data_IF_461883735029
#
_entry.id   IF_461883735029
#
_cell.length_a   1.000
_cell.length_b   1.000
_cell.length_c   1.000
_cell.angle_alpha   90.00
_cell.angle_beta   90.00
_cell.angle_gamma   90.00
#
_symmetry.space_group_name_H-M   'P 1'
#
loop_
_entity.id
_entity.type
_entity.pdbx_description
1 polymer ?
#
# COMPACT_ATOMS: atom_id res chain seq x y z
N UNK A 1 0.74 -11.93 -19.68
CA UNK A 1 -0.17 -11.67 -18.07
C UNK A 1 0.01 -13.29 -17.34
N UNK A 2 0.52 -13.03 -16.52
CA UNK A 2 0.48 -14.19 -15.60
C UNK A 2 -0.61 -14.66 -14.70
N UNK A 3 -1.15 -15.42 -14.48
CA UNK A 3 -2.39 -16.06 -13.91
C UNK A 3 -2.48 -17.02 -13.67
N UNK A 4 -2.84 -17.13 -11.83
CA UNK A 4 -2.75 -18.80 -10.59
C UNK A 4 -4.04 -18.55 -10.65
N UNK A 5 -4.76 -19.70 -10.64
CA UNK A 5 -6.08 -20.73 -10.07
C UNK A 5 -5.79 -20.68 -8.61
N UNK A 6 -6.34 -20.07 -7.82
CA UNK A 6 -6.11 -20.52 -6.01
C UNK A 6 -6.88 -20.96 -5.63
N UNK A 7 -8.81 -20.67 -6.04
CA UNK A 7 -9.72 -21.21 -5.68
C UNK A 7 -11.45 -21.04 -5.94
N UNK A 8 -12.01 -22.03 -5.91
CA UNK A 8 -13.32 -21.65 -6.16
C UNK A 8 -14.30 -22.06 -4.71
N UNK A 9 -15.29 -20.73 -4.84
CA UNK A 9 -16.35 -20.65 -3.77
C UNK A 9 -17.69 -20.05 -4.05
N UNK A 10 -18.55 -21.25 -4.24
CA UNK A 10 -19.75 -20.86 -5.38
C UNK A 10 -19.25 -20.80 -6.40
N UNK A 11 -20.65 -19.93 -6.83
CA UNK A 11 -20.28 -19.58 -8.16
C UNK A 11 -19.11 -18.62 -9.15
N UNK A 12 -17.72 -18.52 -7.99
CA UNK A 12 -16.77 -17.06 -7.38
C UNK A 12 -15.16 -17.95 -7.99
N UNK A 13 -14.81 -17.97 -9.40
CA UNK A 13 -13.40 -18.55 -8.89
C UNK A 13 -12.44 -17.58 -8.63
N UNK A 14 -10.95 -17.54 -8.01
CA UNK A 14 -10.43 -16.41 -7.55
C UNK A 14 -8.81 -16.79 -7.85
N UNK A 15 -8.17 -15.58 -8.76
CA UNK A 15 -6.88 -15.75 -9.23
C UNK A 15 -6.24 -14.82 -8.68
N UNK A 16 -4.66 -14.90 -8.66
CA UNK A 16 -3.78 -14.56 -7.92
C UNK A 16 -3.00 -14.23 -9.82
N UNK A 17 -2.73 -12.76 -9.62
CA UNK A 17 -2.69 -12.03 -11.84
C UNK A 17 -1.37 -11.39 -11.07
N UNK A 18 -0.67 -11.32 -12.14
CA UNK A 18 0.22 -10.49 -12.38
C UNK A 18 -0.63 -8.81 -13.02
N UNK A 19 -0.83 -8.30 -12.52
CA UNK A 19 -1.32 -6.95 -12.95
C UNK A 19 -1.01 -5.54 -12.18
N UNK A 20 -0.75 -6.17 -11.21
CA UNK A 20 -0.31 -4.91 -10.11
C UNK A 20 -1.34 -3.87 -9.79
N UNK A 21 -2.01 -3.86 -8.05
CA UNK A 21 -3.40 -3.27 -7.57
C UNK A 21 -2.93 -2.62 -6.52
N UNK A 22 -2.85 -1.15 -6.19
CA UNK A 22 -2.58 -0.34 -5.11
C UNK A 22 -0.90 -0.43 -4.62
N UNK A 23 -0.60 -0.66 -5.32
CA UNK A 23 1.36 -0.80 -5.13
C UNK A 23 2.01 0.72 -4.88
N UNK A 24 0.73 1.35 -5.53
CA UNK A 24 1.90 2.44 -6.24
C UNK A 24 2.54 3.39 -5.22
N UNK A 25 2.74 3.36 -4.23
CA UNK A 25 3.06 3.59 -2.84
C UNK A 25 4.20 2.67 -2.13
N UNK A 26 4.21 1.61 -2.71
CA UNK A 26 4.73 0.44 -1.87
C UNK A 26 6.13 0.80 -2.85
N UNK A 27 6.93 0.74 -1.33
CA UNK A 27 8.90 0.42 -2.06
C UNK A 27 8.89 -0.39 -3.34
N UNK A 28 10.23 -0.35 -3.95
CA UNK A 28 9.93 -0.73 -4.71
C UNK A 28 10.42 -2.80 -4.52
N UNK A 29 10.12 -3.70 -5.52
CA UNK A 29 9.95 -5.10 -5.45
C UNK A 29 8.59 -5.31 -4.07
N UNK A 30 8.27 -4.65 -3.60
CA UNK A 30 6.89 -4.67 -3.11
C UNK A 30 5.88 -5.91 -3.96
N UNK A 31 5.41 -6.87 -3.25
CA UNK A 31 4.46 -7.97 -4.12
C UNK A 31 3.49 -7.23 -4.76
N UNK A 32 2.51 -5.89 -4.05
CA UNK A 32 1.34 -5.00 -4.21
C UNK A 32 1.79 -4.38 -6.12
N UNK A 33 3.56 -4.32 -6.09
CA UNK A 33 3.28 -3.72 -7.74
C UNK A 33 3.16 -4.51 -8.76
N UNK A 34 3.62 -6.05 -8.44
CA UNK A 34 3.26 -6.88 -9.38
C UNK A 34 2.08 -7.93 -8.95
N UNK A 35 0.99 -7.91 -8.40
CA UNK A 35 0.30 -9.14 -7.67
C UNK A 35 -0.92 -8.66 -6.92
N UNK A 36 -1.86 -9.05 -7.50
CA UNK A 36 -3.39 -8.74 -7.52
C UNK A 36 -3.99 -9.82 -6.94
N UNK A 37 -4.71 -9.87 -6.35
CA UNK A 37 -6.31 -10.67 -6.20
C UNK A 37 -7.40 -10.11 -7.08
N UNK A 38 -8.08 -11.48 -8.44
CA UNK A 38 -9.05 -11.08 -9.15
C UNK A 38 -10.07 -12.60 -9.01
N UNK A 39 -11.33 -11.65 -8.74
CA UNK A 39 -12.87 -12.49 -8.45
C UNK A 39 -13.43 -12.53 -9.71
N UNK A 40 -13.81 -13.96 -10.85
CA UNK A 40 -14.56 -14.28 -11.65
C UNK A 40 -15.72 -14.77 -11.29
N UNK A 41 -16.72 -14.42 -11.69
CA UNK A 41 -18.08 -14.98 -12.27
C UNK A 41 -18.51 -15.24 -13.48
N UNK A 42 -19.24 -15.97 -13.99
CA UNK A 42 -19.05 -16.61 -15.80
C UNK A 42 -18.61 -15.92 -16.18
N UNK A 43 -16.95 -16.59 -16.03
CA UNK A 43 -15.88 -15.63 -16.78
C UNK A 43 -15.75 -14.43 -16.97
N UNK A 44 -16.33 -13.17 -16.15
CA UNK A 44 -16.35 -11.74 -16.14
C UNK A 44 -15.63 -11.32 -14.61
N UNK A 45 -14.49 -10.34 -14.55
CA UNK A 45 -13.77 -10.52 -13.87
C UNK A 45 -14.77 -9.11 -13.19
N UNK A 46 -15.14 -9.58 -11.48
CA UNK A 46 -16.28 -8.85 -10.80
C UNK A 46 -15.80 -7.54 -9.80
N UNK A 47 -14.42 -8.47 -9.80
CA UNK A 47 -13.74 -7.25 -8.41
C UNK A 47 -12.38 -7.70 -8.57
N UNK A 48 -11.33 -6.95 -8.16
CA UNK A 48 -10.27 -6.93 -7.76
C UNK A 48 -9.72 -6.43 -6.41
N UNK A 49 -8.79 -7.09 -5.64
CA UNK A 49 -8.25 -6.60 -4.57
C UNK A 49 -6.64 -6.22 -4.51
N UNK A 50 -6.07 -5.44 -3.83
CA UNK A 50 -4.88 -5.93 -3.54
C UNK A 50 -4.75 -6.81 -2.66
N UNK A 51 -3.24 -7.02 -2.31
CA UNK A 51 -2.76 -7.96 -1.28
C UNK A 51 -3.25 -7.82 0.31
N UNK A 52 -2.66 -6.87 0.39
CA UNK A 52 -3.22 -6.27 1.89
C UNK A 52 -4.70 -5.99 2.19
N UNK A 53 -5.57 -5.79 1.11
CA UNK A 53 -6.64 -5.64 1.14
C UNK A 53 -7.16 -7.35 1.32
N UNK A 54 -7.03 -7.81 0.13
CA UNK A 54 -7.47 -9.45 0.37
C UNK A 54 -6.94 -10.33 1.67
N UNK A 55 -5.73 -9.73 1.89
CA UNK A 55 -5.31 -10.52 3.31
C UNK A 55 -6.59 -10.30 4.46
N UNK A 56 -6.78 -9.32 4.38
CA UNK A 56 -7.96 -8.82 5.80
C UNK A 56 -9.30 -9.26 5.44
N UNK A 57 -9.72 -9.29 4.07
CA UNK A 57 -10.93 -9.69 4.21
C UNK A 57 -11.74 -10.87 4.32
N UNK A 58 -12.30 -11.09 5.56
CA UNK A 58 -12.87 -12.29 6.13
C UNK A 58 -14.11 -12.65 5.44
N UNK A 59 -14.71 -12.27 4.84
CA UNK A 59 -15.36 -12.82 3.70
C UNK A 59 -14.57 -13.87 2.32
N UNK A 60 -13.67 -13.27 2.12
CA UNK A 60 -12.93 -14.28 0.94
C UNK A 60 -12.32 -15.77 1.68
N UNK A 61 -12.27 -16.28 0.36
CA UNK A 61 -11.87 -17.79 0.73
C UNK A 61 -10.52 -18.13 1.76
N UNK A 62 -10.45 -18.78 2.63
CA UNK A 62 -9.13 -18.82 3.31
C UNK A 62 -7.84 -19.38 2.71
N UNK A 63 -8.22 -19.84 1.47
CA UNK A 63 -7.12 -19.89 0.85
C UNK A 63 -6.30 -18.73 0.06
N UNK A 64 -7.29 -17.80 -0.48
CA UNK A 64 -6.99 -16.74 -0.86
C UNK A 64 -6.18 -15.09 -0.11
N UNK A 65 -6.85 -15.01 1.02
CA UNK A 65 -6.21 -14.37 2.49
C UNK A 65 -4.98 -15.49 2.34
N UNK A 66 -4.53 -16.46 2.97
CA UNK A 66 -3.41 -17.16 3.17
C UNK A 66 -1.83 -16.87 1.74
N UNK A 67 -2.80 -16.96 0.48
CA UNK A 67 -1.70 -16.50 -0.42
C UNK A 67 -1.38 -15.23 -0.43
N UNK A 68 -2.30 -14.07 0.17
CA UNK A 68 -2.23 -13.44 0.16
C UNK A 68 -1.29 -12.34 1.27
N UNK A 69 -1.59 -12.96 2.39
CA UNK A 69 -0.56 -12.86 3.62
C UNK A 69 0.74 -13.68 3.39
N UNK A 70 0.58 -14.48 2.89
CA UNK A 70 2.31 -15.58 2.37
C UNK A 70 3.10 -14.19 1.78
N UNK A 71 2.44 -13.65 0.07
CA UNK A 71 3.41 -13.39 -0.98
C UNK A 71 3.64 -11.83 0.25
N UNK A 72 3.17 -11.05 1.07
CA UNK A 72 3.66 -10.34 1.55
C UNK A 72 4.62 -10.27 2.64
N UNK A 73 4.67 -11.46 3.44
CA UNK A 73 5.10 -11.62 4.57
C UNK A 73 6.74 -11.90 3.97
N UNK A 74 6.88 -12.84 3.18
CA UNK A 74 8.26 -12.68 2.29
C UNK A 74 8.87 -11.68 1.72
N UNK A 75 8.13 -10.95 1.51
CA UNK A 75 8.93 -9.53 0.77
C UNK A 75 9.49 -8.43 2.21
N UNK A 76 8.67 -8.48 3.55
CA UNK A 76 9.24 -8.26 4.67
C UNK A 76 10.58 -8.53 4.63
N UNK A 77 10.41 -10.16 5.03
CA UNK A 77 11.59 -10.30 5.64
C UNK A 77 13.30 -10.26 5.09
N UNK A 78 12.88 -10.01 3.61
CA UNK A 78 14.11 -9.29 2.80
C UNK A 78 14.03 -7.79 2.99
N UNK A 79 13.54 -7.11 3.38
CA UNK A 79 14.10 -5.62 3.35
C UNK A 79 14.21 -5.30 4.41
N UNK A 80 13.81 -5.97 5.67
CA UNK A 80 13.88 -4.99 7.20
C UNK A 80 15.50 -4.38 7.53
N UNK A 81 16.71 -5.22 6.33
CA UNK A 81 17.69 -4.21 6.94
C UNK A 81 18.15 -3.08 6.12
N UNK A 82 17.34 -3.00 4.97
CA UNK A 82 17.92 -2.34 4.08
C UNK A 82 17.35 -0.59 4.13
N UNK A 83 18.28 0.25 3.61
CA UNK A 83 18.36 1.90 3.41
C UNK A 83 16.91 2.13 2.65
N UNK A 84 15.94 2.47 2.59
CA UNK A 84 14.74 3.10 1.67
C UNK A 84 15.36 3.59 0.48
N UNK A 85 14.98 3.47 -1.16
CA UNK A 85 15.23 3.92 -1.74
C UNK A 85 14.81 5.75 -1.86
N UNK A 86 16.09 6.24 -2.05
CA UNK A 86 15.51 7.96 -2.67
C UNK A 86 14.84 8.68 -3.29
N UNK A 87 14.84 8.10 -4.21
CA UNK A 87 13.51 8.08 -5.16
C UNK A 87 12.12 8.09 -4.87
N UNK A 88 11.77 6.44 -4.49
CA UNK A 88 10.59 6.30 -3.96
C UNK A 88 10.29 7.15 -2.70
N UNK A 89 11.34 7.38 -1.81
CA UNK A 89 10.98 8.45 -0.38
C UNK A 89 10.35 10.11 -1.29
N UNK A 90 10.90 10.49 -1.97
CA UNK A 90 10.38 11.24 -2.83
C UNK A 90 9.26 11.43 -3.16
N UNK A 91 9.22 9.86 -3.73
CA UNK A 91 7.60 9.86 -4.22
C UNK A 91 6.37 10.17 -3.22
N UNK A 92 6.68 8.99 -2.34
CA UNK A 92 6.24 9.17 -1.19
C UNK A 92 5.94 10.23 -0.43
N UNK A 93 6.64 11.07 -0.19
CA UNK A 93 6.44 12.49 0.48
C UNK A 93 6.25 13.69 -0.49
N UNK A 94 6.29 13.43 -1.46
CA UNK A 94 5.55 14.34 -2.29
C UNK A 94 3.85 14.26 -2.78
N UNK A 95 3.71 13.12 -2.40
CA UNK A 95 2.48 12.55 -2.76
C UNK A 95 1.74 13.35 -1.59
N UNK A 96 2.35 12.54 -0.25
CA UNK A 96 1.03 13.26 0.74
C UNK A 96 1.95 14.57 0.97
N UNK A 97 2.45 15.51 1.16
CA UNK A 97 2.62 16.48 0.54
C UNK A 97 2.15 17.28 0.23
N UNK A 98 1.13 16.74 -1.26
CA UNK A 98 -0.11 17.55 -2.17
C UNK A 98 -1.26 17.04 -1.70
N UNK A 99 -1.30 16.35 -0.49
CA UNK A 99 -2.40 15.87 0.15
C UNK A 99 -3.24 16.65 1.46
N UNK A 100 -2.12 17.30 1.95
CA UNK A 100 -2.20 18.55 3.13
C UNK A 100 -3.12 19.86 2.18
N UNK A 101 -4.74 20.26 2.99
CA UNK A 101 -5.34 21.31 3.16
C UNK A 101 -4.73 22.45 3.51
N UNK A 102 -4.60 23.56 2.78
CA UNK A 102 -3.77 24.82 3.65
C UNK A 102 -4.98 25.24 4.77
N UNK A 103 -6.44 25.20 4.14
CA UNK A 103 -7.55 25.85 4.81
C UNK A 103 -8.14 24.42 5.66
N UNK A 104 -8.03 23.18 5.47
CA UNK A 104 -8.78 22.28 6.11
C UNK A 104 -9.96 22.22 5.37
N UNK A 105 -10.65 22.74 4.22
CA UNK A 105 -11.59 22.18 3.37
C UNK A 105 -11.86 21.15 2.37
N UNK A 106 -10.48 20.91 2.03
CA UNK A 106 -10.66 20.22 0.58
C UNK A 106 -9.19 19.62 0.53
N UNK A 107 -8.56 18.20 0.76
CA UNK A 107 -7.77 17.74 -0.21
C UNK A 107 -7.68 16.56 0.18
N UNK A 108 -8.46 15.28 -0.25
CA UNK A 108 -8.63 13.92 -0.47
C UNK A 108 -6.98 13.25 -0.21
N UNK A 109 -6.08 12.59 0.71
CA UNK A 109 -6.52 11.79 1.58
C UNK A 109 -6.69 12.50 2.59
N UNK A 110 -7.41 12.61 4.10
CA UNK A 110 -9.39 12.37 3.30
C UNK A 110 -9.47 14.03 3.87
N UNK A 111 -9.59 14.56 4.95
CA UNK A 111 -8.86 15.53 5.95
C UNK A 111 -8.24 16.10 7.19
N UNK A 112 -7.12 15.35 6.44
CA UNK A 112 -5.69 15.48 7.40
C UNK A 112 -5.22 17.09 7.34
N UNK A 113 -6.05 17.61 8.68
CA UNK A 113 -5.25 19.10 9.00
C UNK A 113 -4.10 18.35 9.97
N UNK A 114 -3.00 18.83 8.99
CA UNK A 114 -1.82 19.18 9.68
C UNK A 114 -1.95 20.92 10.42
N UNK A 115 -2.42 21.10 11.99
CA UNK A 115 -2.76 22.28 11.94
C UNK A 115 -0.98 23.28 11.99
N UNK A 116 -1.02 23.58 10.81
CA UNK A 116 -0.08 24.66 10.30
C UNK A 116 0.17 25.52 11.15
N UNK A 117 -1.00 26.12 11.98
CA UNK A 117 -0.40 27.48 12.82
C UNK A 117 0.42 26.50 14.35
N UNK A 118 0.59 25.48 14.40
CA UNK A 118 1.53 24.90 15.54
C UNK A 118 2.09 23.64 14.61
N UNK A 119 3.57 24.21 14.67
CA UNK A 119 4.41 22.89 14.35
C UNK A 119 3.93 22.04 14.75
N UNK A 120 3.79 21.07 14.22
CA UNK A 120 3.35 19.05 14.16
C UNK A 120 5.05 18.99 14.47
N UNK A 121 5.29 17.50 15.83
CA UNK A 121 5.87 17.06 15.83
C UNK A 121 6.11 16.50 14.00
N UNK A 122 7.83 15.90 13.58
CA UNK A 122 7.89 15.26 12.05
C UNK A 122 7.05 13.87 12.35
N UNK A 123 7.18 13.44 13.21
CA UNK A 123 6.82 12.04 14.14
C UNK A 123 5.12 11.77 13.32
N UNK A 124 4.48 12.88 13.53
CA UNK A 124 3.11 12.69 13.18
C UNK A 124 2.65 12.75 11.38
N UNK A 125 3.95 12.96 10.49
CA UNK A 125 3.85 13.35 9.31
C UNK A 125 3.35 11.94 8.39
N UNK A 126 2.31 12.29 7.51
CA UNK A 126 1.70 10.86 7.25
C UNK A 126 2.68 9.89 6.13
N UNK A 127 3.60 10.73 5.42
CA UNK A 127 4.45 10.22 4.67
C UNK A 127 5.47 9.24 5.61
N UNK A 128 5.90 9.75 6.69
CA UNK A 128 7.25 9.30 7.76
C UNK A 128 5.96 8.13 8.10
N UNK A 129 5.06 8.09 9.09
CA UNK A 129 4.00 7.01 9.52
C UNK A 129 4.18 5.86 8.44
N UNK A 130 3.80 6.42 6.89
CA UNK A 130 3.21 5.33 5.75
C UNK A 130 5.36 4.76 5.57
N UNK A 131 6.15 5.37 5.55
CA UNK A 131 7.21 4.64 5.34
C UNK A 131 7.97 3.41 6.40
N UNK A 132 7.18 4.10 7.70
CA UNK A 132 7.91 3.38 8.97
C UNK A 132 7.36 2.34 8.96
N UNK A 133 6.10 1.88 8.38
CA UNK A 133 5.85 0.60 8.01
C UNK A 133 5.97 -0.61 6.92
N UNK A 134 7.22 -0.14 6.26
CA UNK A 134 7.79 -0.63 5.78
C UNK A 134 9.68 -0.93 6.40
N UNK A 135 10.15 0.05 6.81
CA UNK A 135 11.10 0.60 7.03
C UNK A 135 11.10 1.16 8.68
N UNK A 136 11.10 0.20 9.91
CA UNK A 136 10.80 0.95 11.22
C UNK A 136 11.57 1.28 11.52
N UNK A 137 13.27 1.30 11.40
CA UNK A 137 14.00 2.05 11.84
C UNK A 137 14.58 3.31 11.12
N UNK A 138 13.21 4.22 10.02
CA UNK A 138 13.93 4.89 9.55
C UNK A 138 13.10 6.11 10.26
N UNK A 139 14.02 7.40 10.30
CA UNK A 139 14.53 9.01 11.24
C UNK A 139 13.11 9.78 10.01
N UNK A 140 12.73 10.43 10.62
CA UNK A 140 11.90 11.62 9.82
C UNK A 140 12.83 12.50 9.57
N UNK A 141 12.71 12.64 7.82
CA UNK A 141 13.57 13.20 6.97
C UNK A 141 13.18 14.76 7.10
N UNK A 142 13.60 15.86 7.62
CA UNK A 142 12.98 17.04 7.99
C UNK A 142 13.40 17.78 6.29
N UNK A 143 13.88 17.37 5.29
CA UNK A 143 14.08 18.07 4.18
C UNK A 143 12.67 17.87 3.46
N UNK A 144 12.29 17.17 3.44
CA UNK A 144 11.18 16.26 2.59
C UNK A 144 10.06 16.51 3.23
N UNK A 145 9.62 16.92 4.45
CA UNK A 145 8.73 16.79 5.35
C UNK A 145 8.43 18.39 5.37
N UNK A 146 9.42 19.60 4.84
CA UNK A 146 9.29 20.92 4.65
C UNK A 146 8.70 20.89 3.70
N UNK A 147 8.72 20.01 2.55
CA UNK A 147 8.68 20.20 1.05
C UNK A 147 9.85 20.92 0.56
N UNK A 148 9.89 20.92 -0.83
CA UNK A 148 11.31 21.25 -1.31
C UNK A 148 10.43 22.61 -2.10
#
# INVERSE_FOLDING_TARGET
MEKKFLVKQGASNYYLVNSGMGGFLCPLGHPEHNWCIEEYRGGRCMEMYSLSSAKGAEYLPPRVRWNSAFLLARWKARHSQDIPDSAWLDQVYTHFNHRYSPDGVNRNAGDCILDYKNEQPPEYHLAYLFVKQFYPDHVPDMVRIKGK
#
